data_IF_930662609850
#
_entry.id   IF_930662609850
#
_cell.length_a   1.000
_cell.length_b   1.000
_cell.length_c   1.000
_cell.angle_alpha   90.00
_cell.angle_beta   90.00
_cell.angle_gamma   90.00
#
_symmetry.space_group_name_H-M   'P 1'
#
loop_
_entity.id
_entity.type
_entity.pdbx_description
1 polymer ?
#
# COMPACT_ATOMS: atom_id res chain seq x y z
N UNK A 1 -13.46 -7.82 51.06
CA UNK A 1 -12.47 -7.45 50.01
C UNK A 1 -13.26 -8.16 48.89
N UNK A 2 -13.77 -8.64 48.00
CA UNK A 2 -14.64 -9.01 46.80
C UNK A 2 -13.33 -8.45 45.97
N UNK A 3 -12.62 -9.28 45.51
CA UNK A 3 -11.91 -8.78 43.68
C UNK A 3 -12.71 -9.28 42.83
N UNK A 4 -13.35 -8.55 42.03
CA UNK A 4 -14.15 -9.37 40.90
C UNK A 4 -13.00 -9.37 39.98
N UNK A 5 -13.58 -10.48 39.15
CA UNK A 5 -12.59 -11.54 38.07
C UNK A 5 -12.78 -10.54 37.03
N UNK A 6 -12.06 -9.91 35.57
CA UNK A 6 -11.99 -9.47 34.71
C UNK A 6 -12.38 -10.59 33.80
N UNK A 7 -14.08 -10.38 32.87
CA UNK A 7 -14.59 -10.83 32.49
C UNK A 7 -13.96 -10.60 31.04
N UNK A 8 -13.75 -11.97 30.12
CA UNK A 8 -13.28 -12.09 28.82
C UNK A 8 -13.55 -11.15 27.72
N UNK A 9 -12.82 -10.46 27.36
CA UNK A 9 -12.92 -9.95 25.92
C UNK A 9 -13.14 -10.82 24.72
N UNK A 10 -14.23 -10.75 24.06
CA UNK A 10 -14.47 -11.89 23.27
C UNK A 10 -13.56 -11.02 21.48
N UNK A 11 -12.21 -12.16 21.13
CA UNK A 11 -11.83 -12.33 19.60
C UNK A 11 -12.88 -12.91 18.93
N UNK A 12 -13.68 -11.35 18.65
CA UNK A 12 -14.58 -11.97 17.32
C UNK A 12 -13.72 -11.81 16.00
N UNK A 13 -13.76 -12.67 15.65
CA UNK A 13 -13.04 -13.55 14.20
C UNK A 13 -13.83 -13.08 12.87
N UNK A 14 -12.93 -11.81 12.56
CA UNK A 14 -13.82 -10.94 11.09
C UNK A 14 -13.57 -11.87 10.29
N UNK A 15 -14.65 -12.92 10.03
CA UNK A 15 -14.72 -13.69 8.50
C UNK A 15 -15.16 -13.09 7.87
N UNK A 16 -14.25 -12.64 6.75
CA UNK A 16 -14.78 -11.90 5.31
C UNK A 16 -15.95 -12.45 4.08
N UNK A 17 -16.69 -12.69 3.92
CA UNK A 17 -17.86 -12.94 3.12
C UNK A 17 -17.08 -13.73 1.72
N UNK A 18 -16.72 -14.86 1.30
CA UNK A 18 -16.42 -15.59 0.42
C UNK A 18 -16.92 -14.67 -1.05
N UNK A 19 -16.26 -14.06 -1.71
CA UNK A 19 -16.75 -13.47 -3.08
C UNK A 19 -17.10 -14.48 -4.39
N UNK A 20 -17.69 -15.01 -4.48
CA UNK A 20 -18.02 -16.20 -5.25
C UNK A 20 -17.19 -16.01 -7.14
N UNK A 21 -16.19 -16.10 -7.41
CA UNK A 21 -16.16 -15.50 -8.75
C UNK A 21 -16.66 -16.00 -10.04
N UNK A 22 -17.87 -17.04 -9.80
CA UNK A 22 -18.70 -17.82 -10.66
C UNK A 22 -19.76 -17.15 -11.38
N UNK A 23 -20.51 -16.20 -10.71
CA UNK A 23 -21.54 -15.45 -11.00
C UNK A 23 -21.12 -14.64 -12.24
N UNK A 24 -20.28 -14.29 -13.05
CA UNK A 24 -20.40 -13.21 -13.63
C UNK A 24 -20.07 -13.99 -15.40
N UNK A 25 -20.52 -15.40 -15.63
CA UNK A 25 -20.74 -15.96 -16.60
C UNK A 25 -22.20 -16.70 -16.88
N UNK A 26 -22.80 -15.86 -17.12
CA UNK A 26 -23.75 -16.10 -17.70
C UNK A 26 -25.12 -15.02 -18.35
N UNK A 27 -24.44 -14.28 -19.36
CA UNK A 27 -25.74 -13.16 -20.53
C UNK A 27 -24.81 -12.72 -21.34
N UNK A 28 -24.54 -13.57 -21.90
CA UNK A 28 -24.47 -13.49 -23.65
C UNK A 28 -24.49 -14.25 -24.64
N UNK A 29 -25.33 -13.79 -25.03
CA UNK A 29 -26.42 -14.71 -26.34
C UNK A 29 -26.86 -13.35 -27.11
N UNK A 30 -26.43 -13.64 -28.37
CA UNK A 30 -27.28 -13.05 -30.06
C UNK A 30 -26.26 -12.36 -30.67
N UNK A 31 -26.55 -12.32 -31.69
CA UNK A 31 -25.63 -13.16 -32.95
C UNK A 31 -25.19 -12.12 -34.13
N UNK A 32 -24.82 -12.96 -35.20
CA UNK A 32 -23.65 -12.31 -36.11
C UNK A 32 -24.82 -11.76 -37.44
N UNK A 33 -24.46 -10.58 -37.61
CA UNK A 33 -25.35 -9.71 -38.86
C UNK A 33 -24.39 -8.83 -39.49
N UNK A 34 -24.82 -9.30 -40.76
CA UNK A 34 -23.77 -8.67 -42.20
C UNK A 34 -24.32 -7.45 -42.51
N UNK A 35 -23.88 -6.45 -43.27
CA UNK A 35 -24.62 -5.39 -43.77
C UNK A 35 -23.51 -4.65 -44.42
N UNK A 36 -22.19 -4.48 -45.64
CA UNK A 36 -21.83 -4.04 -46.17
C UNK A 36 -23.01 -2.58 -47.29
N UNK A 37 -22.39 -1.61 -46.43
CA UNK A 37 -22.95 -0.18 -47.37
C UNK A 37 -22.13 1.09 -47.11
N UNK A 38 -21.21 1.68 -47.74
CA UNK A 38 -21.29 2.73 -48.58
C UNK A 38 -20.31 4.07 -47.49
N UNK A 39 -19.65 4.01 -47.38
CA UNK A 39 -18.39 5.20 -48.11
C UNK A 39 -18.48 6.64 -48.19
N UNK A 40 -19.42 7.21 -46.94
CA UNK A 40 -19.43 8.59 -46.75
C UNK A 40 -19.70 8.66 -45.04
N UNK A 41 -19.73 7.48 -44.19
CA UNK A 41 -19.92 7.39 -43.22
C UNK A 41 -18.17 7.22 -42.07
N UNK A 42 -17.38 6.83 -43.08
CA UNK A 42 -16.24 6.25 -42.89
C UNK A 42 -15.39 7.25 -42.08
N UNK A 43 -15.81 8.58 -42.64
CA UNK A 43 -14.67 9.67 -42.04
C UNK A 43 -15.03 10.17 -41.03
N UNK A 44 -16.30 9.72 -40.46
CA UNK A 44 -17.27 10.88 -39.35
C UNK A 44 -16.99 9.83 -38.08
N UNK A 45 -17.70 8.42 -38.57
CA UNK A 45 -17.41 6.96 -37.46
C UNK A 45 -15.62 7.07 -37.44
N UNK A 46 -14.45 7.53 -38.34
CA UNK A 46 -13.03 7.25 -37.81
C UNK A 46 -12.87 8.55 -37.29
N UNK A 47 -13.32 9.67 -37.08
CA UNK A 47 -12.88 11.09 -36.63
C UNK A 47 -13.27 10.78 -34.63
N UNK A 48 -14.38 10.03 -34.34
CA UNK A 48 -15.43 9.91 -33.22
C UNK A 48 -14.27 8.78 -32.86
N UNK A 49 -14.01 7.81 -33.27
CA UNK A 49 -13.25 6.59 -32.97
C UNK A 49 -11.77 7.45 -32.50
N UNK A 50 -11.48 8.17 -33.36
CA UNK A 50 -9.77 8.54 -33.07
C UNK A 50 -9.97 10.04 -31.46
N UNK A 51 -11.05 10.96 -31.71
CA UNK A 51 -11.30 11.30 -30.14
C UNK A 51 -11.39 10.44 -29.06
N UNK A 52 -12.20 9.09 -29.30
CA UNK A 52 -12.37 8.77 -27.97
C UNK A 52 -10.94 7.24 -27.47
N UNK A 53 -10.32 6.98 -28.73
CA UNK A 53 -9.22 6.67 -28.18
C UNK A 53 -7.84 7.87 -28.08
N UNK A 54 -8.04 9.12 -27.85
CA UNK A 54 -7.41 10.00 -27.31
C UNK A 54 -7.73 10.23 -25.79
N UNK A 55 -9.42 10.20 -25.86
CA UNK A 55 -10.04 10.36 -24.40
C UNK A 55 -9.26 9.00 -23.55
N UNK A 56 -9.09 7.52 -24.23
CA UNK A 56 -8.94 6.85 -23.28
C UNK A 56 -7.37 6.63 -23.41
N UNK A 57 -6.34 7.18 -24.08
CA UNK A 57 -4.95 7.73 -23.36
C UNK A 57 -5.13 8.89 -22.22
N UNK A 58 -6.34 9.26 -22.23
CA UNK A 58 -5.79 10.23 -20.88
C UNK A 58 -6.25 9.73 -19.97
N UNK A 59 -7.31 8.45 -19.64
CA UNK A 59 -7.56 7.53 -18.61
C UNK A 59 -6.28 6.44 -18.50
N UNK A 60 -5.41 6.05 -19.22
CA UNK A 60 -4.48 5.28 -18.64
C UNK A 60 -4.01 5.56 -17.38
N UNK A 61 -4.78 5.45 -16.33
CA UNK A 61 -3.65 5.49 -15.12
C UNK A 61 -2.25 4.55 -15.02
N UNK A 62 -1.31 5.19 -14.45
CA UNK A 62 -0.25 4.21 -14.49
C UNK A 62 -0.48 3.21 -12.91
N UNK A 63 -0.92 2.28 -13.53
CA UNK A 63 -1.13 1.43 -12.10
C UNK A 63 0.34 1.06 -12.10
N UNK A 64 0.37 1.68 -10.53
CA UNK A 64 1.66 1.70 -9.92
C UNK A 64 1.63 0.67 -9.42
N UNK A 65 2.77 -0.47 -10.00
CA UNK A 65 2.99 -1.81 -9.57
C UNK A 65 3.63 -1.61 -7.66
N UNK A 66 2.62 -2.14 -6.81
CA UNK A 66 3.65 -1.80 -5.46
C UNK A 66 4.48 -3.38 -5.63
N UNK A 67 5.46 -2.70 -6.19
CA UNK A 67 6.72 -4.09 -5.82
C UNK A 67 6.50 -4.35 -4.48
N UNK A 68 6.18 -5.57 -3.83
CA UNK A 68 6.34 -6.18 -2.62
C UNK A 68 7.77 -6.41 -2.25
N UNK A 69 8.53 -4.35 -1.41
CA UNK A 69 9.53 -4.51 -0.88
C UNK A 69 9.68 -5.28 0.48
N UNK A 70 10.38 -6.61 0.54
CA UNK A 70 10.07 -6.94 2.06
C UNK A 70 10.61 -5.93 3.11
N UNK A 71 9.48 -5.71 3.77
CA UNK A 71 9.64 -4.64 4.65
C UNK A 71 10.43 -5.46 6.03
N UNK A 72 11.16 -5.23 6.66
CA UNK A 72 11.62 -5.74 7.67
C UNK A 72 10.52 -5.79 8.93
N UNK A 73 9.95 -6.73 9.43
CA UNK A 73 9.35 -6.76 10.44
C UNK A 73 10.18 -6.33 12.01
N UNK A 74 9.57 -5.47 13.34
CA UNK A 74 10.10 -5.33 14.21
C UNK A 74 10.76 -6.55 14.91
N UNK A 75 9.97 -7.61 15.03
CA UNK A 75 10.15 -8.98 15.68
C UNK A 75 11.16 -9.00 15.24
N UNK A 76 11.64 -9.43 13.74
CA UNK A 76 12.66 -10.23 13.12
C UNK A 76 13.55 -9.41 13.45
N UNK A 77 14.04 -7.96 13.83
CA UNK A 77 15.06 -6.89 14.28
C UNK A 77 15.68 -7.17 15.44
N UNK A 78 14.57 -6.90 16.60
CA UNK A 78 14.69 -6.98 17.72
C UNK A 78 14.56 -8.46 18.02
N UNK A 79 13.85 -9.40 17.90
CA UNK A 79 14.12 -10.56 18.63
C UNK A 79 12.61 -10.65 19.32
N UNK A 80 11.70 -9.19 19.66
CA UNK A 80 10.57 -9.44 20.16
C UNK A 80 9.69 -8.78 19.63
N UNK A 81 8.33 -8.38 20.52
CA UNK A 81 7.28 -7.36 19.79
C UNK A 81 7.80 -6.22 20.65
N UNK A 82 7.33 -5.07 20.64
CA UNK A 82 7.84 -3.42 20.75
C UNK A 82 6.61 -3.55 21.68
N UNK A 83 6.45 -3.43 23.19
CA UNK A 83 5.28 -3.26 24.04
C UNK A 83 5.26 -4.71 24.26
N UNK A 84 6.09 -5.71 24.44
CA UNK A 84 5.77 -7.12 25.05
C UNK A 84 6.41 -6.66 26.62
N UNK A 85 5.87 -7.40 27.41
CA UNK A 85 5.47 -7.37 28.98
C UNK A 85 7.31 -7.09 29.32
N UNK A 86 7.87 -6.23 30.25
CA UNK A 86 9.12 -6.26 30.43
C UNK A 86 10.45 -6.53 29.39
N UNK A 87 9.82 -5.53 28.31
CA UNK A 87 11.15 -5.69 27.50
C UNK A 87 11.31 -4.12 26.78
N UNK A 88 12.30 -3.74 26.71
CA UNK A 88 12.58 -2.52 26.08
C UNK A 88 14.01 -2.99 24.77
N UNK A 89 13.81 -2.10 23.82
CA UNK A 89 15.01 -2.10 22.38
C UNK A 89 16.03 -1.22 23.28
N UNK A 90 17.43 -1.62 22.95
CA UNK A 90 18.37 -0.56 23.64
C UNK A 90 18.25 0.37 22.28
N UNK A 91 18.81 1.82 22.72
CA UNK A 91 18.85 2.06 21.52
C UNK A 91 19.47 2.26 20.21
N UNK A 92 20.71 1.64 20.24
CA UNK A 92 21.17 0.99 19.35
C UNK A 92 20.54 0.42 18.35
N UNK A 93 19.27 -0.57 18.45
CA UNK A 93 18.89 -1.76 18.00
C UNK A 93 17.45 -0.82 17.69
N UNK A 94 17.09 -0.27 17.94
CA UNK A 94 15.95 1.00 17.42
C UNK A 94 16.46 1.82 16.55
N UNK A 95 17.55 2.66 16.24
CA UNK A 95 19.05 3.17 15.25
C UNK A 95 18.83 2.25 14.61
N UNK A 96 19.30 1.01 15.00
CA UNK A 96 19.35 0.37 13.99
C UNK A 96 18.23 -0.31 12.73
N UNK A 97 17.31 -0.69 13.48
CA UNK A 97 15.74 -0.97 12.77
C UNK A 97 15.19 0.47 11.74
N UNK A 98 15.54 1.53 12.48
CA UNK A 98 14.97 2.72 11.45
C UNK A 98 15.91 2.21 10.28
N UNK A 99 17.74 2.57 10.70
CA UNK A 99 18.30 2.44 9.37
C UNK A 99 18.22 1.49 8.20
N UNK A 100 17.41 0.33 8.80
CA UNK A 100 17.20 -0.27 7.76
C UNK A 100 15.89 -0.19 7.06
N UNK A 101 14.96 0.40 8.00
CA UNK A 101 13.76 0.68 7.37
C UNK A 101 13.76 1.92 6.72
N UNK A 102 14.42 2.50 6.56
CA UNK A 102 14.96 3.80 5.51
C UNK A 102 15.19 3.40 3.99
N UNK A 103 16.39 2.13 4.59
CA UNK A 103 16.56 1.71 3.11
C UNK A 103 15.36 1.10 2.54
N UNK A 104 14.42 -0.24 3.24
CA UNK A 104 13.67 -1.10 2.83
C UNK A 104 12.10 -0.46 2.67
N UNK A 105 11.82 1.20 2.29
CA UNK A 105 10.81 1.75 2.38
C UNK A 105 10.77 3.29 1.84
N UNK A 106 9.56 3.45 0.73
CA UNK A 106 10.25 4.47 0.29
C UNK A 106 9.18 5.54 0.76
N UNK A 107 8.49 5.16 1.72
CA UNK A 107 7.63 6.15 3.05
C UNK A 107 8.55 6.18 4.48
N UNK A 108 9.62 6.01 4.40
CA UNK A 108 9.93 6.05 5.86
C UNK A 108 11.80 6.89 5.36
N UNK A 109 11.89 8.09 5.80
CA UNK A 109 12.97 8.81 5.53
C UNK A 109 13.96 9.31 7.29
N UNK A 110 15.17 8.89 7.47
CA UNK A 110 15.64 8.89 8.57
C UNK A 110 16.73 9.96 8.70
N UNK A 111 16.50 10.67 9.39
CA UNK A 111 17.89 12.13 9.18
C UNK A 111 18.28 12.38 10.72
N UNK A 112 19.65 12.53 10.84
CA UNK A 112 20.29 12.55 12.17
C UNK A 112 20.06 14.27 12.39
N UNK A 113 19.47 14.46 13.40
CA UNK A 113 19.37 15.72 14.41
C UNK A 113 20.58 15.89 15.24
N UNK A 114 21.61 15.65 15.52
CA UNK A 114 22.40 15.45 16.35
C UNK A 114 22.94 14.48 17.29
N UNK A 115 23.77 15.08 17.78
CA UNK A 115 24.05 14.03 19.67
C UNK A 115 23.48 14.30 20.91
N UNK A 116 23.32 13.54 21.28
CA UNK A 116 22.68 13.59 22.68
C UNK A 116 23.59 14.11 23.69
N UNK A 117 23.30 14.24 24.90
CA UNK A 117 24.28 14.86 25.90
C UNK A 117 25.89 13.68 26.43
N UNK A 118 24.75 12.41 25.63
CA UNK A 118 26.15 11.37 26.08
C UNK A 118 26.87 10.80 25.15
N UNK A 119 26.38 12.02 23.62
CA UNK A 119 27.39 11.70 22.44
C UNK A 119 26.74 10.22 21.62
N UNK A 120 25.75 9.70 22.21
CA UNK A 120 24.39 9.27 21.28
C UNK A 120 24.14 9.68 20.15
N UNK A 121 24.06 9.13 18.90
CA UNK A 121 23.53 9.59 17.39
C UNK A 121 21.94 10.24 17.43
N UNK A 122 21.28 10.88 17.51
CA UNK A 122 19.65 11.49 17.73
C UNK A 122 19.71 11.45 16.64
N UNK A 123 17.87 10.92 16.04
CA UNK A 123 17.85 10.13 14.98
C UNK A 123 16.45 10.85 14.86
N UNK A 124 15.65 11.65 14.03
CA UNK A 124 14.34 11.85 13.56
C UNK A 124 13.77 10.79 12.32
N UNK A 125 12.54 10.46 12.52
CA UNK A 125 12.27 9.28 11.66
C UNK A 125 11.04 9.63 11.05
N UNK A 126 10.91 10.06 9.80
CA UNK A 126 9.33 10.83 9.11
C UNK A 126 9.30 9.49 8.42
N UNK A 127 7.59 9.79 8.84
CA UNK A 127 6.32 8.09 8.24
C UNK A 127 5.81 9.09 7.69
N UNK A 128 5.35 8.80 6.30
CA UNK A 128 4.58 9.35 5.50
C UNK A 128 4.38 8.76 3.71
N UNK A 129 3.28 9.03 3.12
CA UNK A 129 3.10 8.87 1.96
C UNK A 129 4.69 8.92 0.91
N UNK A 130 4.90 8.44 0.49
CA UNK A 130 6.54 8.60 -0.46
C UNK A 130 6.09 9.63 -1.64
N UNK A 131 4.84 10.41 -1.79
CA UNK A 131 5.00 12.17 -2.00
C UNK A 131 4.94 13.19 -1.29
N UNK A 132 5.36 12.71 -0.04
CA UNK A 132 5.40 13.83 1.36
C UNK A 132 6.94 12.98 1.97
N UNK A 133 7.61 12.19 1.76
CA UNK A 133 8.95 12.52 2.02
C UNK A 133 9.51 12.81 0.89
N UNK A 134 9.44 12.43 -0.11
CA UNK A 134 9.91 13.86 -1.52
C UNK A 134 9.88 15.17 -1.70
N UNK A 135 9.22 15.53 -0.21
CA UNK A 135 8.99 16.94 -0.64
C UNK A 135 10.00 17.58 0.58
N UNK A 136 10.04 16.81 1.66
CA UNK A 136 11.29 17.30 2.66
C UNK A 136 12.41 17.93 2.18
N UNK A 137 12.88 18.37 1.29
CA UNK A 137 14.08 18.53 1.14
C UNK A 137 13.93 20.25 0.57
#
# INVERSE_FOLDING_TARGET
MHVSEPRAVATGSYQAPGINQDSFRSVCKSPPGSGRYRSRFCNLLLSTISLVVLISAVYAQPKRESTTRIIPSPRSVLGFNPGDDRTIADWKQITDYFARLDKASDRVAVQTIGTSTLGRTMIAAFISAPENIRSLE
#
